data_IF_431388021682
#
_entry.id   IF_431388021682
#
_cell.length_a   1.000
_cell.length_b   1.000
_cell.length_c   1.000
_cell.angle_alpha   90.00
_cell.angle_beta   90.00
_cell.angle_gamma   90.00
#
_symmetry.space_group_name_H-M   'P 1'
#
loop_
_entity.id
_entity.type
_entity.pdbx_description
1 polymer ?
#
# COMPACT_ATOMS: atom_id res chain seq x y z
N UNK A 1 -48.14 13.26 14.76
CA UNK A 1 -47.99 13.44 15.95
C UNK A 1 -47.04 12.26 16.35
N UNK A 2 -45.79 13.35 16.68
CA UNK A 2 -45.10 13.25 18.05
C UNK A 2 -44.62 11.72 18.47
N UNK A 3 -43.67 11.21 18.48
CA UNK A 3 -42.51 11.97 19.51
C UNK A 3 -41.02 10.85 19.54
N UNK A 4 -39.87 11.31 19.45
CA UNK A 4 -38.65 10.53 19.49
C UNK A 4 -38.85 10.48 21.11
N UNK A 5 -37.74 9.51 21.84
CA UNK A 5 -37.10 9.70 22.61
C UNK A 5 -36.43 8.52 22.58
N UNK A 6 -34.93 8.60 22.91
CA UNK A 6 -33.37 8.16 23.82
C UNK A 6 -34.05 7.41 24.55
N UNK A 7 -33.13 6.28 25.05
CA UNK A 7 -31.40 6.67 25.05
C UNK A 7 -30.95 6.50 26.61
N UNK A 8 -30.53 5.61 27.23
CA UNK A 8 -29.99 5.45 28.76
C UNK A 8 -28.44 4.85 28.29
N UNK A 9 -27.26 5.34 28.77
CA UNK A 9 -26.28 5.14 28.99
C UNK A 9 -25.47 4.99 30.38
N UNK A 10 -24.66 4.49 31.09
CA UNK A 10 -24.22 4.13 32.25
C UNK A 10 -24.85 4.87 33.85
N UNK A 11 -24.44 3.88 34.83
CA UNK A 11 -22.98 3.93 35.18
C UNK A 11 -22.99 3.19 36.56
N UNK A 12 -21.55 2.85 37.34
CA UNK A 12 -21.28 1.57 37.52
C UNK A 12 -21.16 1.23 39.56
N UNK A 13 -21.15 0.42 39.74
CA UNK A 13 -20.76 0.23 41.44
C UNK A 13 -19.32 -0.31 41.90
N UNK A 14 -19.19 0.26 42.73
CA UNK A 14 -17.89 0.20 43.13
C UNK A 14 -17.89 0.26 44.47
N UNK A 15 -16.89 -0.85 45.28
CA UNK A 15 -16.36 -1.35 46.71
C UNK A 15 -17.60 -1.31 48.37
N UNK A 16 -17.32 -2.14 48.66
CA UNK A 16 -16.14 -2.30 49.46
C UNK A 16 -16.91 -3.68 51.06
N UNK A 17 -15.27 -3.92 51.58
CA UNK A 17 -15.65 -4.63 52.93
C UNK A 17 -16.10 -5.51 52.98
N UNK A 18 -15.13 -7.12 53.66
CA UNK A 18 -13.94 -6.69 54.27
C UNK A 18 -13.61 -7.38 55.74
N UNK A 19 -12.86 -9.06 56.01
CA UNK A 19 -12.25 -9.67 57.28
C UNK A 19 -10.99 -10.07 57.24
N UNK A 20 -10.38 -9.92 57.93
CA UNK A 20 -8.72 -10.12 58.01
C UNK A 20 -8.30 -11.57 58.91
N UNK A 21 -6.98 -11.70 57.63
CA UNK A 21 -5.81 -11.99 58.69
C UNK A 21 -5.89 -13.54 59.12
N UNK A 22 -5.05 -14.13 58.99
CA UNK A 22 -3.94 -14.75 60.26
C UNK A 22 -2.79 -14.77 59.58
N UNK A 23 -1.21 -14.37 60.35
CA UNK A 23 -0.05 -14.24 59.62
C UNK A 23 0.37 -16.02 60.39
N UNK A 24 1.18 -16.52 59.48
CA UNK A 24 2.27 -17.07 59.93
C UNK A 24 3.46 -16.75 59.12
N UNK A 25 4.77 -16.43 59.38
CA UNK A 25 6.12 -16.32 58.83
C UNK A 25 7.13 -17.25 59.38
N UNK A 26 8.34 -17.32 58.61
CA UNK A 26 9.36 -18.15 58.89
C UNK A 26 9.44 -19.44 57.86
N UNK A 27 10.45 -19.66 57.46
CA UNK A 27 11.99 -18.62 57.22
C UNK A 27 12.32 -18.67 56.35
N UNK A 28 14.05 -18.28 55.65
CA UNK A 28 14.64 -17.66 54.96
C UNK A 28 15.45 -18.74 54.89
N UNK A 29 15.83 -19.09 53.70
CA UNK A 29 16.97 -19.67 53.32
C UNK A 29 17.71 -19.64 52.01
N UNK A 30 18.64 -18.86 51.96
CA UNK A 30 19.66 -18.70 50.49
C UNK A 30 20.17 -19.48 49.96
N UNK A 31 19.87 -19.84 48.47
CA UNK A 31 20.66 -20.46 47.71
C UNK A 31 20.72 -19.63 45.95
N UNK A 32 21.99 -19.17 45.92
CA UNK A 32 22.41 -18.65 44.37
C UNK A 32 22.40 -20.00 44.05
N UNK A 33 21.64 -19.61 42.53
CA UNK A 33 21.55 -20.39 41.08
C UNK A 33 21.31 -19.69 40.29
N UNK A 34 22.31 -19.77 39.09
CA UNK A 34 22.49 -18.93 37.89
C UNK A 34 21.33 -18.41 37.03
N UNK A 35 21.24 -17.29 36.72
CA UNK A 35 20.35 -17.01 35.70
C UNK A 35 20.46 -17.61 34.55
N UNK A 36 20.05 -18.59 33.58
CA UNK A 36 19.93 -19.15 32.33
C UNK A 36 18.60 -18.81 31.97
N UNK A 37 18.91 -17.74 31.59
CA UNK A 37 18.07 -16.71 30.16
C UNK A 37 17.69 -17.94 29.41
N UNK A 38 16.39 -18.70 30.06
CA UNK A 38 16.50 -19.66 28.46
C UNK A 38 15.26 -18.58 27.91
N UNK A 39 15.95 -18.17 26.66
CA UNK A 39 15.16 -17.97 25.47
C UNK A 39 14.35 -19.39 25.14
N UNK A 40 12.76 -18.59 24.95
CA UNK A 40 11.40 -19.61 24.68
C UNK A 40 12.51 -20.44 22.91
N UNK A 41 12.56 -22.01 23.21
CA UNK A 41 13.16 -22.23 22.05
C UNK A 41 11.93 -22.20 21.39
N UNK A 42 12.36 -21.97 20.20
CA UNK A 42 11.28 -22.16 18.82
C UNK A 42 10.43 -22.96 18.63
N UNK A 43 8.94 -22.97 18.76
CA UNK A 43 8.44 -24.40 18.50
C UNK A 43 8.53 -24.01 17.18
N UNK A 44 8.89 -25.35 16.33
CA UNK A 44 8.98 -25.93 14.99
C UNK A 44 7.82 -25.07 14.53
N UNK A 45 8.54 -24.23 13.44
CA UNK A 45 7.66 -22.94 12.75
C UNK A 45 7.06 -23.79 11.45
N UNK A 46 5.97 -23.96 11.50
CA UNK A 46 4.94 -24.67 10.53
C UNK A 46 5.70 -23.98 9.04
N UNK A 47 5.68 -25.66 8.77
CA UNK A 47 6.35 -25.33 7.20
C UNK A 47 5.88 -23.78 6.19
N UNK A 48 4.41 -23.40 6.70
CA UNK A 48 3.89 -22.55 6.01
C UNK A 48 4.57 -21.29 6.04
N UNK A 49 5.73 -20.89 7.12
CA UNK A 49 6.37 -19.68 7.62
C UNK A 49 7.39 -19.55 6.70
N UNK A 50 8.27 -18.11 6.96
CA UNK A 50 9.65 -18.36 6.38
C UNK A 50 10.33 -17.78 7.83
N UNK A 51 11.49 -17.99 8.04
CA UNK A 51 12.40 -17.53 8.73
C UNK A 51 13.32 -16.18 8.24
N UNK A 52 13.34 -16.03 7.02
CA UNK A 52 13.77 -15.09 6.20
C UNK A 52 12.30 -13.96 6.61
N UNK A 53 12.83 -12.91 6.90
CA UNK A 53 11.93 -11.77 7.75
C UNK A 53 12.34 -10.64 6.13
N UNK A 54 13.67 -10.62 5.65
CA UNK A 54 13.68 -9.33 4.70
C UNK A 54 13.95 -9.77 3.15
N UNK A 55 13.28 -8.90 2.38
CA UNK A 55 12.38 -9.05 1.42
C UNK A 55 13.84 -9.50 0.35
N UNK A 56 14.90 -8.66 0.63
CA UNK A 56 16.10 -8.88 0.12
C UNK A 56 16.55 -10.20 -0.50
N UNK A 57 16.22 -11.14 0.23
CA UNK A 57 17.11 -12.18 0.54
C UNK A 57 15.67 -13.55 0.56
N UNK A 58 14.63 -12.91 0.11
CA UNK A 58 14.10 -14.41 -0.55
C UNK A 58 14.56 -14.36 -2.09
N UNK A 59 14.20 -15.89 -2.62
CA UNK A 59 14.35 -16.61 -3.51
C UNK A 59 13.40 -17.51 -4.01
N UNK A 60 13.18 -18.63 -4.60
CA UNK A 60 12.39 -19.68 -5.10
C UNK A 60 12.33 -20.44 -4.02
N UNK A 61 13.03 -20.82 -3.05
CA UNK A 61 13.09 -21.56 -1.98
C UNK A 61 11.92 -20.89 -0.94
N UNK A 62 11.75 -20.07 -1.20
CA UNK A 62 10.63 -19.77 -0.29
C UNK A 62 9.46 -18.70 -0.88
N UNK A 63 8.77 -19.72 -1.69
CA UNK A 63 7.64 -19.43 -2.66
C UNK A 63 6.37 -20.42 -1.93
N UNK A 64 5.18 -19.37 -1.93
CA UNK A 64 4.20 -20.00 -0.86
C UNK A 64 4.30 -19.67 0.78
N UNK A 65 5.70 -19.77 0.90
CA UNK A 65 5.85 -19.24 2.44
C UNK A 65 5.38 -17.72 2.87
N UNK A 66 4.97 -17.76 3.86
CA UNK A 66 4.82 -16.31 4.49
C UNK A 66 5.66 -15.88 5.39
N UNK A 67 6.20 -14.50 4.57
CA UNK A 67 7.33 -13.75 6.14
C UNK A 67 6.23 -13.09 7.07
N UNK A 68 7.07 -12.80 8.33
CA UNK A 68 6.09 -11.94 9.24
C UNK A 68 7.16 -10.25 9.20
N UNK A 69 5.85 -8.96 8.58
CA UNK A 69 6.06 -7.92 8.94
C UNK A 69 6.21 -7.10 10.29
N UNK A 70 7.09 -7.07 10.90
CA UNK A 70 6.74 -5.93 12.42
C UNK A 70 5.58 -4.98 12.16
N UNK A 71 4.75 -4.99 13.13
CA UNK A 71 3.60 -4.11 13.06
C UNK A 71 4.41 -2.34 12.89
N UNK A 72 5.33 -2.05 13.65
CA UNK A 72 5.64 -0.87 13.54
C UNK A 72 5.96 -0.26 11.78
N UNK A 73 6.90 -1.32 11.40
CA UNK A 73 7.46 -1.06 9.77
C UNK A 73 6.47 -1.27 9.05
N UNK A 74 5.40 -2.00 9.40
CA UNK A 74 4.04 -1.54 8.67
C UNK A 74 3.00 -0.69 8.60
N UNK A 75 3.65 0.40 9.71
CA UNK A 75 3.07 2.06 9.77
C UNK A 75 3.98 2.64 9.27
N UNK A 76 4.92 2.51 9.30
CA UNK A 76 6.27 3.49 8.81
C UNK A 76 5.96 3.19 7.11
N UNK A 77 6.35 1.77 6.80
CA UNK A 77 6.94 1.63 5.23
C UNK A 77 5.07 2.20 4.47
N UNK A 78 3.84 1.41 5.10
CA UNK A 78 2.34 1.65 4.86
C UNK A 78 1.48 2.20 5.64
N UNK A 79 1.63 3.77 6.20
CA UNK A 79 0.95 4.43 6.10
C UNK A 79 -0.60 4.34 5.69
N UNK A 80 -0.53 4.28 4.07
CA UNK A 80 -1.40 4.01 3.27
C UNK A 80 -1.03 3.14 2.33
N UNK A 81 -2.31 1.85 1.48
CA UNK A 81 -2.37 1.37 0.35
C UNK A 81 -2.33 -0.25 0.67
N UNK A 82 -2.33 -0.25 1.93
CA UNK A 82 -3.36 -1.97 2.37
C UNK A 82 -4.32 -1.94 1.98
N UNK A 83 -4.76 -3.06 1.31
CA UNK A 83 -6.26 -3.32 0.95
C UNK A 83 -6.95 -3.45 2.02
N UNK A 84 -8.13 -2.98 1.95
CA UNK A 84 -8.63 -2.91 3.50
C UNK A 84 -9.25 -4.27 4.41
N UNK A 85 -9.58 -5.04 3.52
CA UNK A 85 -9.69 -6.47 4.08
C UNK A 85 -8.36 -7.12 4.77
N UNK A 86 -7.10 -6.76 3.67
CA UNK A 86 -5.71 -7.30 5.00
C UNK A 86 -5.40 -6.39 6.14
N UNK A 87 -5.99 -5.05 5.86
CA UNK A 87 -5.66 -4.20 7.23
C UNK A 87 -6.78 -5.06 8.43
N UNK A 88 -8.07 -5.48 8.02
CA UNK A 88 -9.23 -5.88 8.65
C UNK A 88 -8.25 -7.52 9.11
N UNK A 89 -7.53 -8.33 8.41
CA UNK A 89 -6.88 -9.90 8.94
C UNK A 89 -5.14 -9.61 9.74
N UNK A 90 -5.14 -8.33 9.09
CA UNK A 90 -3.53 -7.86 10.07
C UNK A 90 -4.32 -7.40 11.66
N UNK A 91 -5.23 -6.44 12.20
CA UNK A 91 -6.07 -6.17 13.12
C UNK A 91 -6.53 -7.89 14.35
N UNK A 92 -7.09 -8.35 13.55
CA UNK A 92 -7.67 -9.55 13.63
C UNK A 92 -6.24 -11.13 14.47
N UNK A 93 -5.70 -10.69 13.89
CA UNK A 93 -4.52 -11.65 13.69
C UNK A 93 -3.20 -11.13 14.85
N UNK A 94 -3.52 -9.96 14.74
CA UNK A 94 -2.06 -8.94 15.24
C UNK A 94 -1.17 -9.46 14.93
N UNK A 95 -0.69 -10.07 13.78
CA UNK A 95 0.83 -10.18 12.70
C UNK A 95 0.11 -9.75 11.64
N UNK A 96 1.15 -9.06 11.03
CA UNK A 96 1.14 -8.88 9.35
C UNK A 96 1.99 -10.29 8.41
N UNK A 97 1.44 -10.71 8.51
CA UNK A 97 1.93 -12.08 7.32
C UNK A 97 1.46 -11.62 5.50
N UNK A 98 2.82 -11.74 5.10
CA UNK A 98 2.49 -11.67 3.52
C UNK A 98 3.20 -13.16 2.66
N UNK A 99 2.38 -13.59 1.90
CA UNK A 99 3.18 -14.76 1.50
C UNK A 99 3.98 -14.27 0.04
N UNK A 100 5.12 -14.66 -0.25
CA UNK A 100 6.06 -14.79 -1.13
C UNK A 100 5.41 -15.21 -2.70
N UNK A 101 5.45 -14.68 -3.28
CA UNK A 101 4.84 -15.05 -4.70
C UNK A 101 5.61 -15.07 -6.00
N UNK A 102 5.70 -16.31 -6.87
CA UNK A 102 6.68 -15.88 -8.05
C UNK A 102 6.53 -14.72 -8.59
N UNK A 103 5.21 -13.80 -9.27
CA UNK A 103 5.26 -12.57 -9.61
C UNK A 103 6.63 -11.41 -8.93
N UNK A 104 6.17 -11.50 -7.61
CA UNK A 104 7.21 -10.57 -6.43
C UNK A 104 8.67 -11.09 -6.62
N UNK A 105 9.28 -12.24 -6.36
CA UNK A 105 10.12 -13.22 -6.98
C UNK A 105 10.71 -12.62 -8.28
N UNK A 106 10.12 -12.95 -9.33
CA UNK A 106 10.72 -11.62 -10.52
C UNK A 106 11.04 -10.56 -11.05
N UNK A 107 10.06 -10.00 -10.21
CA UNK A 107 10.30 -8.30 -9.94
C UNK A 107 11.44 -7.96 -9.08
N UNK A 108 11.85 -8.33 -7.75
CA UNK A 108 12.71 -8.44 -7.64
C UNK A 108 14.16 -8.70 -8.00
N UNK A 109 14.39 -9.59 -9.03
CA UNK A 109 15.18 -10.36 -10.08
C UNK A 109 15.48 -9.02 -10.89
N UNK A 110 14.60 -8.04 -11.56
CA UNK A 110 14.73 -7.42 -12.18
C UNK A 110 14.74 -6.13 -11.59
N UNK A 111 14.53 -5.72 -10.80
CA UNK A 111 15.15 -4.93 -9.57
C UNK A 111 16.49 -4.53 -9.27
N UNK A 112 16.88 -5.59 -8.91
CA UNK A 112 18.25 -6.06 -8.30
C UNK A 112 19.01 -5.94 -9.84
N UNK A 113 19.07 -6.59 -11.05
CA UNK A 113 19.96 -6.46 -12.26
C UNK A 113 19.86 -4.99 -13.07
N UNK A 114 18.93 -3.43 -12.48
CA UNK A 114 18.46 -2.75 -13.50
C UNK A 114 19.93 -1.89 -12.99
N UNK A 115 19.84 -1.64 -14.44
CA UNK A 115 20.93 -0.01 -14.60
C UNK A 115 20.16 1.27 -14.20
N UNK A 116 20.63 1.55 -13.32
CA UNK A 116 20.00 3.14 -12.85
C UNK A 116 20.34 4.20 -13.62
N UNK A 117 21.49 3.90 -14.36
CA UNK A 117 21.89 4.97 -15.63
C UNK A 117 21.40 5.13 -17.06
N UNK A 118 20.12 3.54 -17.07
CA UNK A 118 19.37 3.61 -18.20
C UNK A 118 18.19 4.25 -17.64
N UNK A 119 17.21 4.67 -18.98
CA UNK A 119 15.81 5.42 -18.49
C UNK A 119 14.99 4.20 -17.66
N UNK A 120 14.30 5.15 -17.20
CA UNK A 120 13.49 4.10 -16.19
C UNK A 120 12.58 3.10 -16.53
N UNK A 121 12.91 1.76 -15.98
CA UNK A 121 12.16 0.66 -16.43
C UNK A 121 10.85 0.81 -16.10
N UNK A 122 9.38 0.22 -16.88
CA UNK A 122 7.80 0.38 -16.63
C UNK A 122 7.65 -0.92 -16.29
N UNK A 123 7.17 -1.36 -15.53
CA UNK A 123 6.73 -2.67 -14.98
C UNK A 123 4.87 -2.44 -14.75
N UNK A 124 4.75 -3.69 -15.65
CA UNK A 124 2.73 -3.41 -15.44
C UNK A 124 2.51 -5.02 -15.44
N UNK A 125 2.15 -5.23 -13.70
CA UNK A 125 1.33 -5.98 -13.05
C UNK A 125 -0.25 -6.25 -13.07
N UNK A 126 -0.29 -7.02 -14.31
CA UNK A 126 -1.77 -7.38 -14.73
C UNK A 126 -2.55 -9.01 -14.05
N UNK A 127 -3.27 -9.15 -14.37
CA UNK A 127 -3.97 -10.20 -13.97
C UNK A 127 -5.21 -10.10 -13.39
N UNK A 128 -6.26 -11.57 -13.17
CA UNK A 128 -8.05 -11.17 -13.08
C UNK A 128 -8.08 -10.85 -11.44
N UNK A 129 -9.25 -10.38 -11.55
CA UNK A 129 -9.68 -10.23 -10.73
C UNK A 129 -9.57 -10.51 -9.39
N UNK A 130 -8.86 -10.11 -8.17
CA UNK A 130 -8.78 -10.49 -6.89
C UNK A 130 -7.86 -11.38 -6.73
N UNK A 131 -6.94 -11.80 -7.71
CA UNK A 131 -5.39 -12.50 -7.80
C UNK A 131 -4.04 -12.11 -7.03
N UNK A 132 -4.10 -10.60 -6.17
CA UNK A 132 -3.62 -10.22 -5.47
C UNK A 132 -2.56 -9.55 -6.08
N UNK A 133 -2.36 -8.67 -6.64
CA UNK A 133 -1.50 -7.51 -7.53
C UNK A 133 -0.99 -6.75 -6.59
N UNK A 134 -2.41 -6.15 -5.92
CA UNK A 134 -1.88 -4.67 -5.14
C UNK A 134 -1.37 -5.71 -3.94
N UNK A 135 -1.15 -6.62 -3.65
CA UNK A 135 -0.41 -7.13 -2.18
C UNK A 135 1.00 -7.58 -3.02
N UNK A 136 1.23 -7.98 -4.35
CA UNK A 136 2.67 -8.42 -5.04
C UNK A 136 3.34 -6.71 -5.08
N UNK A 137 2.27 -5.77 -5.66
CA UNK A 137 2.92 -4.11 -5.42
C UNK A 137 3.49 -3.66 -4.09
N UNK A 138 2.76 -4.25 -2.74
CA UNK A 138 3.05 -4.23 -1.54
C UNK A 138 4.37 -4.29 -1.35
N UNK A 139 4.47 -5.86 -1.68
CA UNK A 139 5.62 -6.58 -1.17
C UNK A 139 6.86 -6.14 -2.30
N UNK A 140 6.68 -5.71 -3.18
CA UNK A 140 7.80 -4.48 -3.66
C UNK A 140 8.44 -3.25 -3.19
N UNK A 141 7.15 -2.75 -2.60
CA UNK A 141 7.38 -1.57 -2.12
C UNK A 141 7.79 -1.59 -0.62
N UNK A 142 7.87 -3.04 -0.09
CA UNK A 142 8.27 -3.47 1.49
C UNK A 142 10.20 -3.77 1.39
N UNK A 143 10.11 -4.09 -0.30
CA UNK A 143 11.33 -4.79 -0.43
C UNK A 143 12.32 -3.10 -1.07
N UNK A 144 11.74 -2.48 -1.36
CA UNK A 144 12.42 -1.14 -2.19
C UNK A 144 12.80 0.00 -0.89
N UNK A 145 11.86 0.02 0.72
CA UNK A 145 11.82 0.58 1.68
C UNK A 145 13.04 -0.21 2.40
N UNK A 146 13.06 -0.99 2.64
CA UNK A 146 14.05 -1.67 3.69
C UNK A 146 15.73 -1.52 2.62
N UNK A 147 15.48 -1.58 1.82
CA UNK A 147 16.39 -0.95 0.45
C UNK A 147 17.21 0.57 0.74
N UNK A 148 16.06 1.21 1.19
CA UNK A 148 16.58 2.50 1.45
C UNK A 148 16.29 3.57 0.12
N UNK A 149 15.13 3.12 -0.69
CA UNK A 149 14.57 3.87 -1.62
C UNK A 149 13.39 5.13 -1.36
N UNK A 150 13.61 5.91 -2.12
CA UNK A 150 12.54 6.70 -1.95
C UNK A 150 11.26 6.43 -2.67
N UNK A 151 10.31 6.22 -1.55
CA UNK A 151 8.77 5.29 -2.23
C UNK A 151 7.83 6.28 -2.49
N UNK A 152 7.76 6.23 -3.53
CA UNK A 152 6.84 7.47 -4.27
C UNK A 152 5.01 6.59 -3.88
N UNK A 153 4.63 6.57 -3.15
CA UNK A 153 3.40 5.27 -3.32
C UNK A 153 2.00 5.60 -3.30
N UNK A 154 1.41 5.65 -4.20
CA UNK A 154 -0.52 5.96 -4.99
C UNK A 154 -1.21 4.40 -4.54
N UNK A 155 -1.74 4.26 -3.50
CA UNK A 155 -2.41 3.27 -3.17
C UNK A 155 -3.84 2.66 -3.55
N UNK A 156 -4.46 3.88 -4.32
CA UNK A 156 -5.57 3.31 -5.25
C UNK A 156 -6.37 5.10 -6.23
N UNK A 157 -5.49 4.80 -7.92
CA UNK A 157 -5.37 6.09 -8.87
C UNK A 157 -6.90 6.53 -8.68
N UNK A 158 -8.08 5.42 -8.99
CA UNK A 158 -9.07 5.71 -9.36
C UNK A 158 -9.65 6.92 -7.69
N UNK A 159 -9.14 6.93 -6.88
CA UNK A 159 -9.94 7.78 -6.27
C UNK A 159 -9.77 9.14 -6.11
N UNK A 160 -8.64 8.95 -7.30
CA UNK A 160 -8.02 10.74 -8.18
C UNK A 160 -9.33 10.96 -9.19
N UNK A 161 -9.74 9.96 -9.47
CA UNK A 161 -10.61 10.17 -10.64
C UNK A 161 -12.54 10.65 -10.92
N UNK A 162 -12.68 9.67 -9.74
CA UNK A 162 -14.17 9.53 -8.64
C UNK A 162 -14.09 10.03 -7.46
N UNK A 163 -15.35 10.44 -6.95
CA UNK A 163 -15.95 10.84 -5.70
C UNK A 163 -15.23 12.10 -5.10
N UNK A 164 -14.60 12.47 -5.94
CA UNK A 164 -13.70 13.84 -5.17
C UNK A 164 -15.21 14.76 -4.71
N UNK A 165 -15.13 15.51 -4.11
CA UNK A 165 -16.07 16.08 -2.98
C UNK A 165 -15.76 17.66 -3.01
N UNK A 166 -14.85 17.76 -3.30
CA UNK A 166 -14.38 19.23 -3.53
C UNK A 166 -13.42 19.16 -4.73
N UNK A 167 -13.51 20.00 -5.63
CA UNK A 167 -12.64 20.27 -6.93
C UNK A 167 -12.74 21.53 -7.39
N UNK A 168 -11.54 22.26 -7.18
CA UNK A 168 -11.15 23.94 -7.67
C UNK A 168 -10.99 23.94 -9.13
N UNK A 169 -10.47 25.17 -9.18
CA UNK A 169 -9.94 25.48 -10.56
C UNK A 169 -8.46 25.72 -9.69
N UNK A 170 -7.37 25.66 -10.77
CA UNK A 170 -6.29 25.59 -9.70
C UNK A 170 -5.80 27.14 -10.18
N UNK A 171 -4.90 27.63 -9.00
CA UNK A 171 -4.52 28.73 -8.94
C UNK A 171 -2.97 29.11 -9.53
N UNK A 172 -2.74 28.02 -10.14
CA UNK A 172 -1.22 28.25 -11.20
C UNK A 172 -1.96 27.86 -12.71
N UNK A 173 -2.60 27.10 -12.71
CA UNK A 173 -2.96 26.76 -14.30
C UNK A 173 -4.59 26.90 -14.59
N UNK A 174 -5.38 28.07 -14.64
CA UNK A 174 -6.57 28.32 -14.81
C UNK A 174 -7.47 26.99 -15.28
N UNK A 175 -6.23 26.33 -15.94
CA UNK A 175 -7.52 25.22 -17.62
C UNK A 175 -7.66 23.88 -16.63
N UNK A 176 -6.78 24.05 -15.37
CA UNK A 176 -7.32 22.53 -14.83
C UNK A 176 -7.64 23.12 -13.56
N UNK A 177 -7.73 21.74 -12.67
CA UNK A 177 -8.52 21.45 -11.54
C UNK A 177 -8.18 21.00 -10.41
N UNK A 178 -8.08 21.07 -9.31
CA UNK A 178 -7.37 20.64 -7.83
C UNK A 178 -8.03 20.08 -7.06
N UNK A 179 -7.19 19.39 -6.58
CA UNK A 179 -8.15 18.05 -5.44
C UNK A 179 -7.38 18.34 -4.07
N UNK A 180 -7.57 19.67 -3.61
CA UNK A 180 -7.30 19.80 -2.12
C UNK A 180 -7.26 18.57 -1.13
N UNK A 181 -8.15 17.71 -1.01
CA UNK A 181 -8.48 16.76 -0.45
C UNK A 181 -7.80 15.63 -0.14
N UNK A 182 -7.21 15.12 -1.86
CA UNK A 182 -6.93 13.74 -2.34
C UNK A 182 -5.39 14.44 -2.15
N UNK A 183 -5.01 15.55 -2.46
CA UNK A 183 -3.66 15.96 -2.39
C UNK A 183 -3.10 15.90 -0.98
N UNK A 184 -3.77 17.05 0.16
CA UNK A 184 -3.24 16.79 1.52
C UNK A 184 -3.27 15.13 2.03
N UNK A 185 -4.08 14.65 1.83
CA UNK A 185 -3.96 13.48 2.37
C UNK A 185 -3.08 12.38 1.92
N UNK A 186 -2.39 12.59 0.58
CA UNK A 186 -1.45 11.93 -0.19
C UNK A 186 -0.14 12.49 0.80
N UNK A 187 0.47 13.78 0.63
CA UNK A 187 1.17 14.55 1.10
C UNK A 187 1.68 14.33 2.83
N UNK A 188 0.41 13.64 3.59
CA UNK A 188 0.71 13.56 4.84
C UNK A 188 0.93 12.01 4.78
N UNK A 189 0.53 10.94 4.37
CA UNK A 189 1.46 9.86 4.20
C UNK A 189 2.53 9.78 2.94
N UNK A 190 2.94 10.18 2.64
CA UNK A 190 4.16 10.85 1.86
C UNK A 190 5.41 11.16 2.72
N UNK A 191 4.81 12.12 3.95
CA UNK A 191 5.72 12.74 4.46
C UNK A 191 6.28 11.50 5.69
N UNK A 192 5.18 10.90 6.10
CA UNK A 192 5.58 9.71 7.29
C UNK A 192 6.65 8.79 6.97
N UNK A 193 6.55 8.35 5.41
CA UNK A 193 6.76 7.42 5.31
C UNK A 193 8.29 7.54 4.46
N UNK A 194 9.05 9.29 3.98
CA UNK A 194 9.83 9.32 3.41
C UNK A 194 10.49 10.78 4.91
N UNK A 195 10.11 10.39 5.68
CA UNK A 195 10.98 11.65 6.92
C UNK A 195 12.28 11.85 6.61
N UNK A 196 13.11 10.88 6.35
CA UNK A 196 14.39 10.99 6.32
C UNK A 196 14.80 12.11 4.83
N UNK A 197 14.43 11.39 3.67
CA UNK A 197 14.80 12.16 2.86
C UNK A 197 14.26 13.38 2.23
N UNK A 198 12.96 14.10 3.09
CA UNK A 198 12.53 15.00 3.72
C UNK A 198 13.45 16.18 3.94
N UNK A 199 14.29 15.52 4.52
CA UNK A 199 15.34 16.78 5.39
C UNK A 199 16.35 16.76 4.56
N UNK A 200 17.12 16.16 3.56
CA UNK A 200 17.97 16.04 2.63
C UNK A 200 18.07 16.32 1.44
N UNK A 201 16.60 16.35 0.70
CA UNK A 201 16.68 16.55 -0.50
C UNK A 201 16.33 18.03 -0.74
N UNK A 202 16.63 19.03 -1.28
CA UNK A 202 16.50 20.41 -1.19
C UNK A 202 15.87 21.20 -2.40
N UNK A 203 15.18 22.06 -2.34
CA UNK A 203 14.37 22.60 -3.54
C UNK A 203 15.48 23.37 -4.53
N UNK A 204 15.10 23.11 -5.76
CA UNK A 204 16.29 23.97 -6.85
C UNK A 204 15.75 24.67 -7.19
N UNK A 205 14.49 25.13 -7.30
CA UNK A 205 13.53 27.04 -7.84
C UNK A 205 13.28 27.16 -6.59
N UNK A 206 12.78 28.52 -6.83
CA UNK A 206 12.22 29.50 -5.68
C UNK A 206 10.37 28.90 -6.59
N UNK A 207 9.46 28.69 -5.15
CA UNK A 207 8.06 28.23 -5.44
C UNK A 207 7.08 29.44 -4.63
N UNK A 208 6.11 29.85 -5.61
CA UNK A 208 5.42 31.03 -5.12
C UNK A 208 3.74 30.43 -4.99
N UNK A 209 3.71 30.46 -3.66
CA UNK A 209 2.18 30.08 -3.06
C UNK A 209 0.90 30.46 -3.34
N UNK A 210 1.40 32.30 -2.95
CA UNK A 210 0.60 33.31 -3.06
C UNK A 210 1.47 34.70 -3.00
N UNK A 211 1.07 35.71 -2.57
CA UNK A 211 0.93 36.94 -2.98
C UNK A 211 2.49 37.33 -1.86
N UNK A 212 2.46 36.80 -0.81
CA UNK A 212 3.27 36.68 0.51
C UNK A 212 4.08 35.81 1.02
N UNK A 213 4.07 34.53 0.02
CA UNK A 213 4.52 33.21 0.73
C UNK A 213 5.05 32.69 -0.50
N UNK A 214 6.24 32.27 -0.32
CA UNK A 214 7.40 31.79 -1.32
C UNK A 214 8.52 30.44 -0.07
N UNK A 215 8.49 30.12 -1.09
CA UNK A 215 10.05 28.75 -0.45
C UNK A 215 10.74 28.75 -1.32
N UNK A 216 12.02 29.74 -0.96
CA UNK A 216 13.45 29.71 -1.46
C UNK A 216 14.11 28.78 -2.40
N UNK A 217 14.61 28.88 -2.90
CA UNK A 217 15.84 27.82 -3.28
C UNK A 217 16.58 27.53 -2.36
N UNK A 218 17.10 26.33 -2.14
CA UNK A 218 18.01 25.38 -1.41
C UNK A 218 17.05 25.06 0.19
N UNK A 219 15.58 25.29 0.30
CA UNK A 219 15.22 24.80 1.65
C UNK A 219 15.08 23.06 1.45
N UNK A 220 14.82 22.45 2.44
CA UNK A 220 14.11 21.02 2.62
C UNK A 220 12.96 20.63 1.80
N UNK A 221 12.94 20.46 1.43
CA UNK A 221 11.54 19.37 0.81
C UNK A 221 10.60 19.24 1.60
N UNK A 222 10.72 19.11 2.64
CA UNK A 222 9.73 18.54 4.14
C UNK A 222 9.24 19.82 4.00
N UNK A 223 9.59 21.42 3.96
CA UNK A 223 8.76 22.53 4.26
C UNK A 223 7.54 22.79 2.80
N UNK A 224 8.08 22.22 1.95
CA UNK A 224 6.95 22.16 1.10
C UNK A 224 5.65 21.52 1.26
N UNK A 225 6.62 19.87 1.58
CA UNK A 225 4.86 19.25 2.13
C UNK A 225 4.07 20.10 3.55
N UNK A 226 4.62 20.31 4.08
CA UNK A 226 4.63 21.29 5.58
C UNK A 226 3.28 22.41 5.20
N UNK A 227 3.91 23.15 4.06
CA UNK A 227 3.13 24.23 3.34
C UNK A 227 1.88 23.41 2.95
N UNK A 228 1.27 22.39 2.23
CA UNK A 228 0.97 22.25 1.23
C UNK A 228 -0.19 21.01 2.13
N UNK A 229 0.19 20.96 3.59
CA UNK A 229 -0.74 19.99 4.57
C UNK A 229 -1.14 21.30 5.54
N UNK A 230 -0.71 22.69 5.45
CA UNK A 230 -1.22 23.75 6.65
C UNK A 230 -2.35 24.55 5.82
N UNK A 231 -1.69 24.71 4.04
CA UNK A 231 -2.51 25.79 3.36
C UNK A 231 -3.17 24.30 2.32
N UNK A 232 -3.92 23.47 2.68
CA UNK A 232 -4.75 22.37 1.58
C UNK A 232 -5.07 23.35 0.16
N UNK A 233 -5.77 24.17 0.18
CA UNK A 233 -5.59 24.75 -1.16
C UNK A 233 -4.94 24.91 -1.83
N UNK A 234 -3.67 24.70 -1.50
CA UNK A 234 -2.19 24.62 -2.56
C UNK A 234 -1.91 23.20 -2.60
N UNK A 235 -2.53 22.43 -1.76
CA UNK A 235 -2.07 21.05 -1.49
C UNK A 235 -1.66 20.10 -2.34
N UNK A 236 -2.75 20.39 -4.22
CA UNK A 236 -2.21 20.31 -5.48
C UNK A 236 -1.03 20.38 -6.26
N UNK A 237 -1.02 21.80 -5.52
CA UNK A 237 0.67 22.38 -6.29
C UNK A 237 1.57 22.18 -5.45
N UNK A 238 1.38 21.89 -4.78
CA UNK A 238 2.53 21.14 -3.60
C UNK A 238 3.24 19.37 -3.86
N UNK A 239 1.72 19.26 -4.56
CA UNK A 239 2.48 17.30 -4.71
C UNK A 239 2.72 17.87 -6.40
N UNK A 240 2.55 18.77 -7.22
CA UNK A 240 3.01 18.60 -8.40
C UNK A 240 4.70 18.97 -8.34
N UNK A 241 4.85 20.12 -7.35
CA UNK A 241 6.47 20.67 -7.14
C UNK A 241 7.18 19.69 -6.48
N UNK A 242 6.83 18.58 -5.17
CA UNK A 242 7.22 17.48 -4.83
C UNK A 242 7.40 16.19 -6.23
N UNK A 243 6.33 16.24 -6.59
CA UNK A 243 6.97 15.24 -8.02
C UNK A 243 8.06 15.71 -9.13
N UNK A 244 8.33 17.21 -9.33
CA UNK A 244 8.91 17.42 -10.31
C UNK A 244 10.62 17.55 -9.56
N UNK A 245 10.36 17.81 -8.32
CA UNK A 245 11.89 18.43 -7.76
C UNK A 245 12.83 16.74 -7.52
N UNK A 246 11.78 15.75 -7.21
CA UNK A 246 12.28 14.21 -7.39
C UNK A 246 12.84 13.84 -8.08
N UNK A 247 11.79 14.55 -9.53
CA UNK A 247 11.96 13.67 -10.65
C UNK A 247 13.56 14.40 -11.20
N UNK A 248 13.62 15.64 -10.73
CA UNK A 248 14.61 16.37 -11.44
C UNK A 248 16.06 15.77 -10.49
N UNK A 249 16.31 15.47 -9.61
CA UNK A 249 17.11 15.01 -8.29
C UNK A 249 17.79 13.74 -8.75
N UNK A 250 16.64 13.11 -9.17
CA UNK A 250 16.65 11.44 -9.40
C UNK A 250 17.81 11.58 -10.65
N UNK A 251 17.97 11.89 -11.29
CA UNK A 251 18.55 12.42 -12.72
C UNK A 251 20.19 12.13 -11.96
N UNK A 252 20.23 12.82 -10.83
CA UNK A 252 21.91 13.10 -9.97
C UNK A 252 22.41 12.20 -9.60
N UNK A 253 21.49 11.23 -9.65
CA UNK A 253 22.62 9.64 -8.37
C UNK A 253 22.05 10.04 -6.85
N UNK A 254 21.94 11.33 -6.49
CA UNK A 254 21.72 11.09 -4.98
C UNK A 254 20.88 9.99 -4.22
N UNK A 255 20.06 9.65 -4.61
CA UNK A 255 18.89 8.48 -4.27
C UNK A 255 18.04 7.79 -5.23
N UNK A 256 17.70 6.83 -4.99
CA UNK A 256 16.91 5.90 -5.85
C UNK A 256 15.41 6.17 -5.43
N UNK A 257 14.98 5.77 -6.91
CA UNK A 257 12.82 6.54 -6.47
C UNK A 257 12.25 4.98 -6.85
N UNK A 258 11.59 4.32 -6.51
CA UNK A 258 10.54 3.97 -6.86
C UNK A 258 9.04 4.13 -6.42
N UNK A 259 8.51 4.31 -7.87
CA UNK A 259 6.82 4.88 -8.52
C UNK A 259 6.07 3.99 -8.52
N UNK A 260 5.70 3.48 -7.09
CA UNK A 260 4.64 2.52 -7.24
C UNK A 260 2.72 3.24 -7.27
N UNK A 261 2.49 2.31 -8.23
CA UNK A 261 0.82 2.93 -8.59
C UNK A 261 0.25 2.17 -8.68
N UNK A 262 -0.81 2.34 -8.18
CA UNK A 262 -2.01 0.80 -8.18
C UNK A 262 -3.26 1.67 -8.74
N UNK A 263 -3.76 0.53 -9.64
CA UNK A 263 -4.58 1.23 -10.81
C UNK A 263 -4.53 2.33 -11.63
N UNK A 264 -3.52 2.06 -12.60
CA UNK A 264 -2.95 2.90 -13.25
C UNK A 264 -3.59 3.51 -14.84
N UNK A 265 -4.42 2.40 -14.80
CA UNK A 265 -5.41 2.81 -15.89
C UNK A 265 -6.43 3.29 -15.78
N UNK A 266 -7.02 3.99 -14.46
CA UNK A 266 -7.76 5.33 -14.19
C UNK A 266 -6.92 6.80 -14.52
N UNK A 267 -5.40 6.94 -14.86
CA UNK A 267 -5.22 7.86 -15.74
C UNK A 267 -5.37 8.07 -16.92
N UNK A 268 -5.64 7.09 -17.68
CA UNK A 268 -5.66 7.58 -19.10
C UNK A 268 -7.35 6.91 -19.28
N UNK A 269 -8.37 6.83 -18.08
CA UNK A 269 -9.42 6.40 -18.36
C UNK A 269 -10.43 7.52 -18.66
N UNK A 270 -11.92 7.36 -18.31
CA UNK A 270 -12.77 8.31 -18.46
C UNK A 270 -13.19 8.87 -16.71
N UNK A 271 -13.26 10.11 -16.30
CA UNK A 271 -13.46 10.58 -14.98
C UNK A 271 -15.00 10.58 -14.72
N UNK A 272 -15.51 10.47 -13.99
CA UNK A 272 -17.28 10.54 -13.16
C UNK A 272 -17.32 11.78 -12.99
N UNK A 273 -16.06 12.71 -13.00
CA UNK A 273 -16.27 14.21 -12.01
C UNK A 273 -17.06 14.97 -13.56
N UNK A 274 -17.55 15.92 -12.98
CA UNK A 274 -18.36 17.29 -13.59
C UNK A 274 -17.89 18.65 -12.74
N UNK A 275 -17.70 19.43 -14.12
CA UNK A 275 -17.33 20.98 -13.78
C UNK A 275 -18.60 21.74 -13.17
N UNK A 276 -18.76 22.53 -13.20
CA UNK A 276 -20.04 23.51 -12.53
C UNK A 276 -21.21 23.69 -13.90
N UNK A 277 -20.46 23.95 -14.89
CA UNK A 277 -21.42 23.68 -16.08
C UNK A 277 -22.10 22.21 -16.07
N UNK A 278 -21.94 20.95 -15.53
CA UNK A 278 -21.88 19.87 -15.99
C UNK A 278 -22.03 19.33 -16.83
N UNK A 279 -20.35 19.98 -17.29
CA UNK A 279 -19.55 18.63 -18.83
C UNK A 279 -19.04 17.92 -17.81
N UNK A 280 -18.06 17.37 -18.54
CA UNK A 280 -17.63 16.37 -17.98
C UNK A 280 -16.03 16.58 -17.96
N UNK A 281 -15.23 16.41 -16.79
CA UNK A 281 -14.08 17.01 -16.60
C UNK A 281 -12.73 15.14 -17.47
N UNK A 282 -11.85 15.81 -18.28
CA UNK A 282 -11.06 15.14 -18.35
C UNK A 282 -9.98 14.40 -17.52
N UNK A 283 -9.52 13.64 -17.55
CA UNK A 283 -8.37 12.89 -16.36
C UNK A 283 -6.91 14.04 -16.86
N UNK A 284 -6.83 14.70 -17.73
CA UNK A 284 -5.69 15.71 -18.30
C UNK A 284 -6.00 16.61 -17.71
N UNK A 285 -7.38 17.17 -17.21
CA UNK A 285 -7.65 18.47 -17.05
C UNK A 285 -7.10 18.55 -15.31
N UNK A 286 -7.35 17.21 -14.15
CA UNK A 286 -6.89 16.78 -13.01
C UNK A 286 -5.78 17.19 -12.86
N UNK A 287 -5.05 18.17 -11.89
CA UNK A 287 -3.97 19.23 -11.67
C UNK A 287 -2.78 17.25 -11.15
N UNK A 288 -3.48 16.94 -10.36
CA UNK A 288 -2.87 15.68 -9.58
C UNK A 288 -2.55 14.10 -10.80
N UNK A 289 -3.14 13.71 -11.67
CA UNK A 289 -3.42 12.74 -12.97
C UNK A 289 -2.27 12.94 -13.77
N UNK A 290 -2.33 14.53 -13.87
CA UNK A 290 -1.36 15.35 -15.15
C UNK A 290 -0.16 15.05 -14.95
N UNK A 291 -0.04 15.59 -13.12
CA UNK A 291 1.49 15.45 -12.69
C UNK A 291 1.99 13.89 -12.45
N UNK A 292 1.05 13.15 -11.99
CA UNK A 292 1.01 11.81 -12.03
C UNK A 292 1.43 11.00 -13.35
N UNK A 293 0.98 11.25 -14.15
CA UNK A 293 1.04 11.07 -15.89
C UNK A 293 2.66 11.09 -16.04
N UNK A 294 3.07 12.42 -15.70
CA UNK A 294 4.50 12.47 -15.90
C UNK A 294 5.49 11.83 -15.34
N UNK A 295 5.36 11.49 -14.31
CA UNK A 295 5.95 10.43 -13.42
C UNK A 295 6.15 8.91 -13.77
N UNK A 296 5.76 8.34 -14.94
CA UNK A 296 4.78 7.67 -15.22
C UNK A 296 5.81 6.94 -16.10
N UNK A 297 6.16 8.57 -16.92
CA UNK A 297 7.05 8.22 -18.35
C UNK A 297 8.49 8.34 -17.91
N UNK A 298 9.05 7.31 -19.07
CA UNK A 298 10.41 6.46 -18.66
C UNK A 298 11.39 7.98 -19.44
N UNK A 299 11.32 9.44 -19.21
CA UNK A 299 11.74 10.16 -19.89
C UNK A 299 13.17 10.97 -18.64
N UNK A 300 13.17 9.81 -17.24
CA UNK A 300 14.12 9.89 -16.32
C UNK A 300 15.21 8.59 -16.25
N UNK A 301 16.13 9.22 -15.30
CA UNK A 301 16.66 7.68 -14.71
C UNK A 301 17.29 7.90 -13.46
N UNK A 302 17.82 7.13 -12.82
CA UNK A 302 18.07 6.49 -11.31
C UNK A 302 16.71 6.35 -10.67
N UNK A 303 15.94 5.04 -10.88
CA UNK A 303 14.80 4.83 -10.54
C UNK A 303 13.78 3.46 -11.91
N UNK A 304 13.06 2.92 -10.72
CA UNK A 304 12.03 1.97 -10.95
C UNK A 304 10.63 2.53 -10.99
N UNK A 305 9.32 2.07 -12.04
CA UNK A 305 8.15 2.73 -11.93
C UNK A 305 7.22 1.02 -12.43
N UNK A 306 6.49 0.60 -10.71
CA UNK A 306 6.08 -0.23 -10.55
C UNK A 306 4.83 0.22 -10.60
N UNK A 307 3.71 -0.70 -11.42
CA UNK A 307 2.17 -0.34 -11.56
C UNK A 307 1.50 -1.51 -11.65
N UNK A 308 -0.02 -1.38 -11.26
CA UNK A 308 -0.67 -2.16 -11.15
C UNK A 308 -1.78 -1.84 -12.12
N UNK A 309 -2.28 -3.10 -13.22
CA UNK A 309 -3.73 -3.49 -13.03
C UNK A 309 -5.00 -3.04 -12.15
N UNK A 310 -6.01 -2.45 -12.33
CA UNK A 310 -6.79 -3.05 -11.44
C UNK A 310 -8.46 -2.94 -12.42
N UNK A 311 -8.97 -4.10 -12.39
CA UNK A 311 -10.14 -3.78 -12.81
C UNK A 311 -11.24 -3.06 -11.50
N UNK A 312 -11.15 -3.34 -10.45
CA UNK A 312 -11.86 -3.50 -8.92
C UNK A 312 -11.81 -1.89 -8.73
N UNK A 313 -12.60 -0.96 -9.32
CA UNK A 313 -12.98 0.21 -8.63
C UNK A 313 -12.61 1.04 -10.36
N UNK A 314 -12.47 0.25 -11.22
CA UNK A 314 -12.41 1.09 -12.42
C UNK A 314 -13.26 1.69 -13.68
N UNK A 315 -13.52 2.55 -14.07
CA UNK A 315 -15.03 3.40 -14.52
C UNK A 315 -15.25 3.12 -15.96
N UNK A 316 -16.51 2.55 -16.18
CA UNK A 316 -16.59 2.40 -17.74
C UNK A 316 -15.66 1.17 -18.42
N UNK A 317 -15.21 0.26 -17.43
CA UNK A 317 -14.73 -1.28 -18.13
C UNK A 317 -15.72 -2.32 -17.52
N UNK A 318 -15.55 -3.16 -18.60
CA UNK A 318 -16.33 -4.52 -18.43
C UNK A 318 -15.70 -5.12 -16.72
N UNK A 319 -16.86 -5.98 -16.74
CA UNK A 319 -16.01 -6.77 -15.25
C UNK A 319 -14.83 -7.54 -15.26
N UNK A 320 -15.22 -8.71 -17.13
CA UNK A 320 -14.15 -9.41 -16.98
C UNK A 320 -12.92 -8.78 -17.80
N UNK A 321 -12.72 -7.47 -18.00
CA UNK A 321 -11.72 -6.87 -18.30
C UNK A 321 -10.51 -6.92 -17.74
N UNK A 322 -9.14 -7.26 -18.08
CA UNK A 322 -8.21 -7.72 -16.79
C UNK A 322 -6.70 -7.46 -17.58
N UNK A 323 -6.66 -7.65 -19.32
CA UNK A 323 -5.93 -7.49 -19.93
C UNK A 323 -5.24 -6.08 -20.36
N UNK A 324 -3.83 -5.94 -20.39
CA UNK A 324 -3.54 -4.55 -20.39
C UNK A 324 -4.05 -3.50 -21.55
N UNK A 325 -4.22 -4.08 -22.82
CA UNK A 325 -4.81 -3.19 -23.57
C UNK A 325 -6.32 -2.59 -23.42
N UNK A 326 -7.03 -3.54 -22.73
CA UNK A 326 -8.43 -3.48 -22.76
C UNK A 326 -8.48 -2.14 -21.40
N UNK A 327 -7.81 -2.42 -20.75
CA UNK A 327 -8.02 -1.36 -19.38
C UNK A 327 -7.26 -0.36 -19.80
N UNK A 328 -6.47 -0.30 -20.48
CA UNK A 328 -5.51 1.18 -20.46
C UNK A 328 -5.89 1.96 -21.69
N UNK A 329 -6.53 0.99 -22.65
CA UNK A 329 -7.47 1.64 -23.60
C UNK A 329 -5.85 2.42 -24.71
N UNK A 330 -6.24 2.66 -26.06
CA UNK A 330 -5.34 2.65 -27.24
C UNK A 330 -4.32 3.71 -26.44
N UNK A 331 -4.68 4.74 -25.89
CA UNK A 331 -4.16 5.87 -25.20
C UNK A 331 -3.27 5.63 -24.37
N UNK A 332 -3.61 4.67 -23.20
CA UNK A 332 -3.01 4.82 -22.17
C UNK A 332 -1.32 3.53 -22.04
N UNK A 333 -2.04 2.46 -23.54
CA UNK A 333 -1.11 1.65 -24.00
C UNK A 333 0.14 2.06 -24.85
N UNK A 334 -0.25 3.48 -25.56
CA UNK A 334 0.61 3.73 -26.81
C UNK A 334 1.69 4.55 -25.79
N UNK A 335 1.09 4.90 -24.31
CA UNK A 335 1.83 6.12 -23.48
C UNK A 335 2.94 4.76 -22.83
N UNK A 336 2.53 3.71 -22.34
CA UNK A 336 3.36 2.85 -21.39
C UNK A 336 4.29 2.04 -22.63
N UNK A 337 3.95 2.26 -23.66
CA UNK A 337 4.71 1.25 -24.32
C UNK A 337 6.45 2.24 -24.63
N UNK A 338 7.20 1.48 -24.38
CA UNK A 338 7.66 -0.23 -24.09
C UNK A 338 7.68 -0.18 -22.60
N UNK A 339 7.02 -1.65 -22.00
CA UNK A 339 6.69 -1.57 -20.58
C UNK A 339 6.90 -3.32 -20.49
N UNK A 340 7.27 -3.20 -19.32
CA UNK A 340 7.52 -5.17 -19.13
C UNK A 340 6.05 -5.71 -18.12
N UNK A 341 5.24 -6.49 -19.62
CA UNK A 341 4.48 -7.00 -18.46
C UNK A 341 4.22 -7.70 -17.26
N UNK A 342 4.12 -7.82 -16.47
CA UNK A 342 3.93 -8.99 -15.77
C UNK A 342 2.72 -9.76 -14.92
N UNK A 343 2.59 -11.32 -15.07
CA UNK A 343 1.17 -11.72 -15.10
C UNK A 343 0.95 -11.87 -13.44
N UNK A 344 0.02 -11.69 -12.79
CA UNK A 344 0.04 -12.33 -11.60
C UNK A 344 -1.34 -13.29 -11.74
N UNK A 345 -1.14 -14.78 -11.74
CA UNK A 345 -1.70 -15.54 -11.11
C UNK A 345 -2.87 -15.80 -10.39
N UNK A 346 -4.01 -16.99 -9.97
CA UNK A 346 -4.67 -17.29 -9.40
C UNK A 346 -2.84 -18.50 -8.37
N UNK A 347 -3.63 -18.65 -6.94
CA UNK A 347 -2.81 -19.35 -6.05
C UNK A 347 -2.68 -20.73 -7.30
N UNK A 348 -1.32 -21.02 -6.74
CA UNK A 348 -0.52 -22.50 -7.18
C UNK A 348 -1.16 -23.86 -6.11
N UNK A 349 -1.08 -25.11 -6.64
CA UNK A 349 -2.13 -25.96 -5.38
C UNK A 349 -0.44 -25.93 -4.07
N UNK A 350 0.30 -25.79 -3.70
CA UNK A 350 1.58 -25.49 -2.98
C UNK A 350 1.19 -24.02 -1.89
N UNK A 351 1.11 -22.34 -2.87
CA UNK A 351 0.45 -21.72 -2.38
C UNK A 351 -1.10 -21.41 -1.92
N UNK A 352 -1.89 -22.24 -2.22
CA UNK A 352 -3.24 -22.56 -2.19
C UNK A 352 -2.91 -23.70 -0.43
N UNK A 353 -2.29 -24.47 -0.60
CA UNK A 353 -2.01 -25.20 0.98
C UNK A 353 -1.05 -24.49 1.87
N UNK A 354 -0.06 -23.52 1.77
CA UNK A 354 0.44 -23.05 2.49
C UNK A 354 -0.49 -21.81 3.00
N UNK A 355 -1.54 -21.10 2.41
CA UNK A 355 -2.07 -20.36 2.98
C UNK A 355 -3.47 -20.99 3.65
N UNK A 356 -3.83 -22.09 3.26
CA UNK A 356 -5.15 -22.82 4.14
C UNK A 356 -3.93 -23.16 5.32
N UNK A 357 -2.72 -23.87 5.29
CA UNK A 357 -2.16 -24.48 6.59
C UNK A 357 -2.41 -22.88 7.18
N UNK A 358 -2.05 -21.40 6.78
CA UNK A 358 -1.36 -20.41 7.66
C UNK A 358 -2.98 -20.20 8.29
N UNK A 359 -4.08 -20.33 7.81
CA UNK A 359 -5.50 -20.10 8.31
C UNK A 359 -6.10 -21.25 9.22
N UNK A 360 -5.46 -22.46 9.39
CA UNK A 360 -5.79 -23.16 10.56
C UNK A 360 -5.16 -23.20 11.49
N UNK A 361 -3.90 -22.67 11.83
CA UNK A 361 -2.73 -22.71 12.62
C UNK A 361 -3.00 -20.90 13.25
N UNK A 362 -3.78 -19.72 12.39
CA UNK A 362 -4.53 -18.43 13.35
C UNK A 362 -5.89 -18.92 14.01
N UNK A 363 -6.64 -20.06 14.04
CA UNK A 363 -7.52 -20.67 14.03
C UNK A 363 -8.89 -19.72 13.57
N UNK A 364 -8.48 -19.17 11.78
CA UNK A 364 -9.38 -18.76 11.12
C UNK A 364 -10.60 -19.57 11.19
N UNK A 365 -9.90 -20.70 10.46
CA UNK A 365 -11.88 -21.54 10.46
C UNK A 365 -11.92 -22.86 11.51
N UNK A 366 -12.97 -22.06 11.81
CA UNK A 366 -13.94 -22.49 13.31
C UNK A 366 -14.84 -23.56 12.75
N UNK A 367 -15.27 -23.34 11.94
CA UNK A 367 -16.31 -24.81 11.31
C UNK A 367 -15.14 -26.08 11.19
N UNK A 368 -15.76 -27.30 11.79
CA UNK A 368 -15.44 -28.44 11.81
C UNK A 368 -15.20 -29.27 10.70
N UNK A 369 -16.29 -29.24 9.84
CA UNK A 369 -15.93 -29.66 8.33
C UNK A 369 -14.75 -28.97 7.69
N UNK A 370 -14.44 -27.78 7.97
CA UNK A 370 -13.49 -26.70 6.94
C UNK A 370 -11.93 -27.46 7.58
N UNK A 371 -11.97 -28.12 8.41
CA UNK A 371 -10.53 -28.44 8.81
C UNK A 371 -10.54 -29.82 8.10
N UNK A 372 -11.12 -30.69 7.65
CA UNK A 372 -10.98 -31.94 7.08
C UNK A 372 -10.34 -31.53 5.75
N UNK A 373 -9.92 -33.10 5.41
CA UNK A 373 -9.49 -33.08 3.40
C UNK A 373 -11.01 -32.69 2.37
N UNK A 374 -11.86 -33.59 2.60
CA UNK A 374 -13.17 -32.48 1.93
C UNK A 374 -13.50 -31.51 1.93
N UNK A 375 -13.36 -30.82 3.14
CA UNK A 375 -13.82 -29.69 3.52
C UNK A 375 -12.69 -28.39 2.72
N UNK A 376 -11.29 -29.10 3.18
CA UNK A 376 -9.85 -28.07 2.00
C UNK A 376 -10.01 -28.72 0.26
N UNK A 377 -10.58 -29.29 -0.10
CA UNK A 377 -11.21 -29.75 -1.79
C UNK A 377 -12.27 -28.93 -1.87
N UNK A 378 -13.53 -28.57 -1.10
CA UNK A 378 -14.56 -28.08 -1.22
C UNK A 378 -13.73 -26.35 -1.52
N UNK A 379 -13.26 -25.73 -0.83
CA UNK A 379 -12.90 -24.52 -0.55
C UNK A 379 -11.68 -24.51 -1.46
N UNK A 380 -10.87 -25.28 -2.00
CA UNK A 380 -10.03 -25.35 -3.12
C UNK A 380 -10.99 -25.01 -4.80
N UNK A 381 -12.03 -26.20 -4.96
CA UNK A 381 -13.17 -26.29 -5.75
C UNK A 381 -13.47 -24.98 -6.04
N UNK A 382 -14.45 -24.11 -4.79
CA UNK A 382 -15.50 -23.04 -4.88
C UNK A 382 -14.46 -21.93 -4.89
N UNK A 383 -13.15 -21.77 -4.39
CA UNK A 383 -12.36 -20.39 -4.62
C UNK A 383 -12.04 -20.52 -6.44
N UNK A 384 -11.66 -21.72 -6.58
CA UNK A 384 -10.79 -21.46 -7.69
C UNK A 384 -9.60 -21.50 -7.70
N UNK A 385 -9.22 -21.53 -6.72
CA UNK A 385 -7.36 -21.34 -6.31
C UNK A 385 -7.39 -19.39 -6.03
N UNK A 386 -8.23 -18.68 -6.52
CA UNK A 386 -8.23 -17.44 -6.09
C UNK A 386 -7.85 -16.74 -5.08
N UNK A 387 -7.43 -16.14 -4.42
CA UNK A 387 -6.50 -15.50 -3.51
C UNK A 387 -8.21 -14.98 -2.70
N UNK A 388 -8.63 -13.81 -3.36
CA UNK A 388 -9.92 -12.82 -2.50
C UNK A 388 -11.03 -13.39 -2.52
N UNK A 389 -11.59 -14.61 -2.97
CA UNK A 389 -12.29 -15.69 -2.94
C UNK A 389 -12.27 -16.39 -2.14
N UNK A 390 -10.93 -16.93 -1.82
CA UNK A 390 -10.56 -17.96 -0.55
C UNK A 390 -10.59 -16.84 0.53
N UNK A 391 -10.36 -16.32 0.70
CA UNK A 391 -9.89 -15.45 1.38
C UNK A 391 -11.84 -14.85 2.16
N UNK A 392 -12.61 -14.36 1.11
CA UNK A 392 -13.78 -13.99 1.29
C UNK A 392 -14.90 -15.52 2.03
N UNK A 393 -14.59 -16.73 1.21
CA UNK A 393 -15.07 -18.15 1.53
C UNK A 393 -14.48 -18.12 2.94
N UNK A 394 -12.86 -18.06 3.72
CA UNK A 394 -13.00 -18.53 4.60
C UNK A 394 -13.55 -17.91 5.89
N UNK A 395 -13.65 -16.37 6.07
CA UNK A 395 -14.11 -15.34 6.77
C UNK A 395 -15.54 -15.52 7.53
N UNK A 396 -17.02 -16.56 6.92
CA UNK A 396 -17.50 -16.69 7.82
C UNK A 396 -17.47 -18.39 8.46
N UNK A 397 -16.43 -18.81 8.35
CA UNK A 397 -16.28 -20.21 8.70
C UNK A 397 -15.76 -20.43 9.78
#
# INVERSE_FOLDING_TARGET
MLRSVKGFICRPLKLDHGYALHMAAKDCFSSVVSQDVQTPAEKPRAIFYTNESDPAQHSEQHEGRHYSIPLEEVKAVFPHGLPYRFQQQIKTFQEACVMVRKPALELFTYLKNSNFAHPVVRYVIYGERGTGKTMTLCHVVHFCARQGWLVLHIPDAHLWVKNCKELMQSSYNKERLDQPLQASFWLRNFRTTNEHFLKEIKTQQKYVWGKRDSTEQGRPLGEVVEQGLTRVKNASDAVGVVLKEIKQQCCLGSFRVLVAVDGVNALWGRTTLKKEDKSPVSPEELTLVYNLRKMVMNNWSGGAVVTTLSQTGSLFKPSSAHLPHELLGKEGFDALDPFVPILVPNYTEREFESCYHYYLHCRWLQHEKARTEDGKEELRFLSGCNPWQLERLSAPL
#
